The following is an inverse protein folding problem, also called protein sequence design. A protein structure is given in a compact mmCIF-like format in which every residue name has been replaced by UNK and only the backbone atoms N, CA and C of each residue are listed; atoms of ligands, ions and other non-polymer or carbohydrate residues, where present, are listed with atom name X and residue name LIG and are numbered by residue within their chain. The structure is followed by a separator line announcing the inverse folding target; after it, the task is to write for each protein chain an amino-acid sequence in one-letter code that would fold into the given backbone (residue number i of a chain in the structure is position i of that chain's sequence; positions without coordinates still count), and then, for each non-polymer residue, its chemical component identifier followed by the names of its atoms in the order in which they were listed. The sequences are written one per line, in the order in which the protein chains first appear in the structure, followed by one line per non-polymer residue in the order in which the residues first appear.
data_IF_703015524129
#
_entry.id   IF_703015524129
#
_cell.length_a   1.000
_cell.length_b   1.000
_cell.length_c   1.000
_cell.angle_alpha   90.00
_cell.angle_beta   90.00
_cell.angle_gamma   90.00
#
_symmetry.space_group_name_H-M   'P 1'
#
loop_
_entity.id
_entity.type
_entity.pdbx_description
1 polymer ?
#
# COMPACT_ATOMS: atom_id res chain seq x y z
N UNK A 1 -10.59 -7.49 -7.57
CA UNK A 1 -10.53 -7.92 -6.19
C UNK A 1 -10.29 -7.16 -4.85
N UNK A 2 -10.82 -7.81 -3.61
CA UNK A 2 -11.11 -6.40 -3.06
C UNK A 2 -9.63 -6.56 -1.82
N UNK A 3 -9.43 -5.73 -1.49
CA UNK A 3 -8.39 -5.00 -0.33
C UNK A 3 -8.80 -4.35 0.56
N UNK A 4 -8.23 -4.17 1.79
CA UNK A 4 -8.77 -3.20 2.26
C UNK A 4 -7.56 -2.07 2.52
N UNK A 5 -7.27 -0.83 2.53
CA UNK A 5 -6.49 0.18 2.11
C UNK A 5 -6.84 1.14 3.62
N UNK A 6 -6.12 0.83 4.99
CA UNK A 6 -6.18 1.84 5.69
C UNK A 6 -7.16 1.94 6.13
N UNK A 7 -7.82 0.46 6.29
CA UNK A 7 -9.16 -0.26 6.51
C UNK A 7 -10.53 0.06 5.54
N UNK A 8 -10.28 0.88 4.65
CA UNK A 8 -11.24 1.06 3.59
C UNK A 8 -11.42 0.00 2.60
N UNK A 9 -12.70 -0.48 2.62
CA UNK A 9 -12.74 -1.75 0.73
C UNK A 9 -12.47 -0.82 0.12
N UNK A 10 -11.68 -1.58 -0.85
CA UNK A 10 -11.32 -0.63 -1.99
C UNK A 10 -11.21 -1.91 -3.28
N UNK A 11 -11.49 -1.50 -4.38
CA UNK A 11 -11.49 -2.26 -5.70
C UNK A 11 -10.37 -2.53 -6.36
N UNK A 12 -9.36 -3.16 -6.61
CA UNK A 12 -8.24 -3.09 -7.41
C UNK A 12 -8.35 -4.39 -8.30
N UNK A 13 -7.78 -4.20 -9.20
CA UNK A 13 -7.43 -5.36 -10.54
C UNK A 13 -6.51 -6.53 -9.91
N UNK A 14 -6.60 -7.65 -10.09
CA UNK A 14 -5.54 -9.05 -10.04
C UNK A 14 -4.23 -8.48 -10.50
N UNK A 15 -3.31 -8.67 -9.63
CA UNK A 15 -1.91 -8.28 -10.38
C UNK A 15 -1.10 -7.25 -9.94
N UNK A 16 -2.43 -6.49 -9.14
CA UNK A 16 -2.18 -5.09 -8.86
C UNK A 16 -1.02 -5.11 -7.57
N UNK A 17 0.50 -4.29 -7.77
CA UNK A 17 1.11 -4.46 -6.85
C UNK A 17 1.27 -3.02 -5.57
N UNK A 18 1.90 -3.55 -5.01
CA UNK A 18 1.85 -2.24 -3.78
C UNK A 18 2.39 -1.25 -4.07
N UNK A 19 3.45 -0.82 -5.17
CA UNK A 19 3.70 0.20 -5.62
C UNK A 19 2.66 0.92 -6.50
N UNK A 20 1.73 0.05 -7.03
CA UNK A 20 0.42 1.03 -7.60
C UNK A 20 -0.40 1.44 -6.43
N UNK A 21 -0.45 0.71 -5.54
CA UNK A 21 -1.30 0.96 -4.63
C UNK A 21 -1.13 2.60 -3.98
N UNK A 22 0.29 2.66 -4.10
CA UNK A 22 0.81 3.38 -3.24
C UNK A 22 0.83 4.62 -4.06
N UNK A 23 1.10 4.45 -5.79
CA UNK A 23 0.78 5.79 -6.20
C UNK A 23 -0.55 6.26 -6.31
N UNK A 24 -1.63 5.17 -6.03
CA UNK A 24 -3.13 5.47 -6.17
C UNK A 24 -3.66 6.06 -5.28
N UNK A 25 -3.14 5.68 -3.68
CA UNK A 25 -3.29 6.23 -2.28
C UNK A 25 -2.56 7.58 -1.68
N UNK A 26 -1.45 7.37 -2.03
CA UNK A 26 -0.63 7.97 -1.35
C UNK A 26 -0.22 9.30 -2.04
N UNK A 27 -0.04 10.40 -1.49
CA UNK A 27 -0.06 11.61 -2.49
C UNK A 27 1.03 11.83 -2.83
N UNK A 28 2.50 11.20 -2.51
CA UNK A 28 3.45 11.73 -2.88
C UNK A 28 4.33 9.84 -1.96
N UNK A 29 5.49 9.29 -2.77
CA UNK A 29 6.50 8.40 -2.69
C UNK A 29 7.15 8.30 -1.16
N UNK A 30 7.22 9.95 -1.32
CA UNK A 30 8.09 10.01 -0.51
C UNK A 30 7.59 9.94 1.27
N UNK A 31 8.33 9.55 2.08
CA UNK A 31 7.99 9.66 3.44
C UNK A 31 6.97 8.36 3.18
N UNK A 32 6.79 7.54 3.00
CA UNK A 32 5.55 6.51 2.81
C UNK A 32 6.71 5.43 3.46
N UNK A 33 5.56 4.68 4.03
CA UNK A 33 5.42 3.22 5.17
C UNK A 33 4.84 2.39 4.51
N UNK A 34 4.64 1.18 4.45
CA UNK A 34 3.90 0.43 3.71
C UNK A 34 4.10 -0.87 4.70
N UNK A 35 2.97 -1.42 5.12
CA UNK A 35 2.74 -2.88 5.86
C UNK A 35 1.33 -3.67 4.66
N UNK A 36 1.55 -5.23 4.83
CA UNK A 36 1.11 -5.62 4.35
C UNK A 36 0.32 -7.00 4.76
N UNK A 37 -0.65 -7.15 5.45
CA UNK A 37 -0.60 -7.86 6.71
C UNK A 37 -0.13 -7.70 7.31
N UNK A 38 0.51 -6.78 8.06
CA UNK A 38 1.03 -6.44 9.41
C UNK A 38 2.75 -6.57 9.38
N UNK A 39 2.51 -6.79 7.73
CA UNK A 39 4.22 -7.03 7.61
C UNK A 39 4.94 -6.08 6.63
N UNK A 40 6.58 -5.36 6.80
CA UNK A 40 6.49 -3.86 6.42
C UNK A 40 7.18 -4.05 5.04
N UNK A 41 6.71 -3.50 4.24
CA UNK A 41 7.40 -3.84 2.29
C UNK A 41 8.10 -3.06 2.33
N UNK A 42 9.28 -3.26 2.44
CA UNK A 42 10.30 -2.13 1.67
C UNK A 42 10.12 -1.22 0.49
N UNK A 43 10.69 -0.19 -0.02
CA UNK A 43 10.14 0.69 -0.45
C UNK A 43 10.46 -0.02 -2.05
N UNK A 44 11.72 -1.08 -1.91
CA UNK A 44 12.91 -1.22 -2.90
C UNK A 44 11.31 -2.96 -3.54
N UNK A 45 10.68 -3.40 -2.67
CA UNK A 45 9.46 -4.50 -2.99
C UNK A 45 9.13 -3.95 -3.40
N UNK A 46 8.40 -2.86 -3.38
CA UNK A 46 7.29 -2.34 -3.65
C UNK A 46 6.22 -2.73 -4.91
N UNK A 47 7.40 -2.62 -6.28
CA UNK A 47 7.22 -3.26 -7.38
C UNK A 47 7.08 -4.54 -7.68
N UNK A 48 7.49 -5.28 -6.86
CA UNK A 48 7.77 -6.80 -7.11
C UNK A 48 6.32 -7.35 -6.40
N UNK A 49 5.90 -6.85 -4.90
CA UNK A 49 4.94 -7.05 -4.58
C UNK A 49 3.49 -7.40 -5.02
N UNK A 50 2.70 -8.02 -5.13
CA UNK A 50 1.45 -8.23 -5.79
C UNK A 50 0.38 -8.25 -4.76
N UNK A 51 -0.55 -7.94 -4.07
CA UNK A 51 -1.24 -8.20 -3.60
C UNK A 51 -2.61 -9.36 -3.82
N UNK A 52 -3.02 -9.64 -2.65
CA UNK A 52 -4.16 -10.92 -3.00
C UNK A 52 -5.47 -10.02 -2.52
N UNK A 53 -6.14 -11.30 -2.40
CA UNK A 53 -7.85 -11.10 -2.39
C UNK A 53 -8.03 -10.78 -0.47
N UNK A 54 -8.62 -10.14 0.24
CA UNK A 54 -8.58 -9.47 1.63
C UNK A 54 -7.05 -8.85 2.28
N UNK A 55 -6.63 -8.69 1.49
CA UNK A 55 -5.41 -7.88 2.11
C UNK A 55 -5.55 -7.05 2.64
N UNK A 56 -4.94 -6.41 3.74
CA UNK A 56 -4.69 -5.11 4.12
C UNK A 56 -3.59 -4.32 4.37
N UNK A 57 -4.06 -3.38 3.32
CA UNK A 57 -2.85 -2.90 3.29
C UNK A 57 -2.67 -1.27 4.18
N UNK A 58 -1.63 -1.37 4.83
CA UNK A 58 -1.54 0.12 5.55
C UNK A 58 -0.83 1.29 5.10
N UNK A 59 -0.87 2.12 4.66
CA UNK A 59 0.11 3.56 4.31
C UNK A 59 0.19 4.11 5.66
N UNK A 60 1.38 4.75 5.78
CA UNK A 60 1.70 5.32 6.59
C UNK A 60 2.75 6.83 6.18
N UNK A 61 2.53 7.76 6.17
CA UNK A 61 2.81 9.13 5.79
C UNK A 61 3.76 9.77 7.10
N UNK A 62 5.23 9.84 6.86
CA UNK A 62 5.76 10.74 7.93
C UNK A 62 4.92 12.02 8.05
N UNK A 63 5.07 12.53 8.91
CA UNK A 63 4.15 13.73 9.71
C UNK A 63 5.55 14.80 9.38
N UNK A 64 5.38 15.58 8.60
CA UNK A 64 6.38 16.17 8.24
C UNK A 64 5.93 17.29 9.57
N UNK A 65 7.29 17.57 10.74
CA UNK A 65 6.38 17.94 11.86
C UNK A 65 6.83 19.78 11.75
N UNK A 66 6.67 20.22 10.70
CA UNK A 66 6.98 21.83 10.22
C UNK A 66 8.02 21.97 10.39
#
# INVERSE_FOLDING_TARGET
MNVLVNGSAEQIAAGTTVAEVVERWARSPVGVAVAVNEAVVTRTEWPGTTLAEGDRVEILTAVQGG
#
